data_IF_214491258845
#
_entry.id   IF_214491258845
#
_cell.length_a   1.000
_cell.length_b   1.000
_cell.length_c   1.000
_cell.angle_alpha   90.00
_cell.angle_beta   90.00
_cell.angle_gamma   90.00
#
_symmetry.space_group_name_H-M   'P 1'
#
loop_
_entity.id
_entity.type
_entity.pdbx_description
1 polymer ?
#
# COMPACT_ATOMS: atom_id res chain seq x y z
N UNK A 1 -17.00 -4.90 27.37
CA UNK A 1 -16.45 -5.54 26.69
C UNK A 1 -16.66 -3.88 25.19
N UNK A 2 -16.88 -2.80 24.87
CA UNK A 2 -17.08 -2.16 24.32
C UNK A 2 -15.81 -1.70 24.68
N UNK A 3 -15.39 -0.93 26.01
CA UNK A 3 -14.22 -0.48 26.25
C UNK A 3 -12.72 -1.63 25.74
N UNK A 4 -13.22 -2.75 25.92
CA UNK A 4 -11.93 -3.46 25.07
C UNK A 4 -11.72 -3.72 23.79
N UNK A 5 -12.81 -3.55 22.73
CA UNK A 5 -13.46 -3.54 21.52
C UNK A 5 -12.37 -1.95 21.42
N UNK A 6 -12.61 -1.18 21.95
CA UNK A 6 -12.66 0.43 21.89
C UNK A 6 -10.73 0.67 22.07
N UNK A 7 -10.06 -0.25 23.33
CA UNK A 7 -8.94 -0.14 23.04
C UNK A 7 -7.68 -1.26 22.14
N UNK A 8 -8.81 -2.19 22.02
CA UNK A 8 -8.46 -2.78 20.56
C UNK A 8 -8.21 -2.08 19.17
N UNK A 9 -9.01 -1.23 19.28
CA UNK A 9 -8.99 -0.39 17.36
C UNK A 9 -7.93 0.47 17.80
N UNK A 10 -7.90 1.49 18.80
CA UNK A 10 -6.67 2.42 19.17
C UNK A 10 -5.43 1.77 18.83
N UNK A 11 -4.93 0.59 19.57
CA UNK A 11 -3.95 0.23 19.86
C UNK A 11 -3.68 -0.75 18.06
N UNK A 12 -4.76 -0.98 17.64
CA UNK A 12 -4.04 -1.34 15.90
C UNK A 12 -4.01 0.11 15.14
N UNK A 13 -4.56 0.85 15.20
CA UNK A 13 -5.02 2.03 14.80
C UNK A 13 -3.68 2.65 14.77
N UNK A 14 -2.57 3.00 16.00
CA UNK A 14 -1.86 3.19 16.39
C UNK A 14 -0.73 2.38 15.65
N UNK A 15 -0.68 1.50 15.89
CA UNK A 15 0.77 0.05 15.39
C UNK A 15 0.72 0.39 13.46
N UNK A 16 -0.78 0.70 13.11
CA UNK A 16 -0.54 0.70 11.71
C UNK A 16 0.09 2.50 11.23
N UNK A 17 -0.44 3.36 12.08
CA UNK A 17 0.06 4.84 11.88
C UNK A 17 1.46 4.70 12.35
N UNK A 18 2.22 4.02 13.12
CA UNK A 18 3.59 3.81 13.29
C UNK A 18 4.46 3.18 12.18
N UNK A 19 3.99 1.97 11.88
CA UNK A 19 4.14 1.61 10.58
C UNK A 19 4.33 2.56 9.09
N UNK A 20 3.54 2.63 9.08
CA UNK A 20 3.31 3.81 8.07
C UNK A 20 4.11 4.71 7.85
N UNK A 21 4.07 5.18 9.35
CA UNK A 21 5.04 6.63 9.38
C UNK A 21 6.36 5.67 8.87
N UNK A 22 7.12 4.33 9.67
CA UNK A 22 8.66 4.44 9.71
C UNK A 22 8.71 3.59 8.28
N UNK A 23 7.79 3.28 7.51
CA UNK A 23 8.11 2.65 6.31
C UNK A 23 7.79 3.75 5.26
N UNK A 24 7.69 4.68 5.16
CA UNK A 24 7.41 6.09 4.35
C UNK A 24 8.81 6.72 4.53
N UNK A 25 8.95 7.03 5.73
CA UNK A 25 10.35 7.45 5.88
C UNK A 25 11.39 7.07 5.64
N UNK A 26 11.43 5.32 5.83
CA UNK A 26 12.53 4.40 5.13
C UNK A 26 12.28 4.33 3.20
N UNK A 27 10.94 4.65 2.82
CA UNK A 27 11.43 4.68 1.18
C UNK A 27 11.99 6.19 1.28
N UNK A 28 11.27 7.25 1.79
CA UNK A 28 12.15 8.88 1.43
C UNK A 28 13.66 8.82 1.73
N UNK A 29 14.25 8.02 2.80
CA UNK A 29 15.54 8.01 3.00
C UNK A 29 16.47 7.19 1.92
N UNK A 30 15.68 5.99 1.95
CA UNK A 30 16.27 5.44 0.53
C UNK A 30 16.34 5.65 -0.66
N UNK A 31 17.87 5.28 -1.14
CA UNK A 31 18.56 6.49 -2.33
C UNK A 31 18.02 5.55 -3.42
N UNK A 32 16.90 5.86 -3.61
CA UNK A 32 16.29 5.01 -5.01
C UNK A 32 15.22 5.70 -5.86
N UNK A 33 15.68 5.99 -7.20
CA UNK A 33 14.04 6.67 -7.64
C UNK A 33 13.46 5.67 -8.26
N UNK A 34 12.06 5.68 -7.69
CA UNK A 34 11.13 4.53 -8.63
C UNK A 34 10.79 4.73 -10.14
N UNK A 35 11.41 5.53 -10.44
CA UNK A 35 10.79 5.70 -11.92
C UNK A 35 12.36 5.19 -12.93
N UNK A 36 13.25 5.05 -12.03
CA UNK A 36 14.14 4.28 -12.84
C UNK A 36 14.24 2.57 -13.08
N UNK A 37 13.52 2.22 -14.09
CA UNK A 37 13.65 1.15 -14.27
C UNK A 37 14.81 0.53 -15.69
N UNK A 38 14.63 0.10 -16.54
CA UNK A 38 15.67 -0.46 -17.06
C UNK A 38 16.23 0.70 -18.29
N UNK A 39 15.55 1.64 -18.12
CA UNK A 39 16.02 2.72 -19.26
C UNK A 39 15.35 3.98 -18.63
N UNK A 40 16.85 4.78 -17.97
CA UNK A 40 16.91 6.50 -17.79
C UNK A 40 16.31 7.21 -18.31
N UNK A 41 14.60 7.59 -17.49
CA UNK A 41 14.20 8.67 -18.31
C UNK A 41 14.74 9.84 -19.00
N UNK A 42 14.42 10.63 -19.67
CA UNK A 42 15.22 11.73 -19.81
C UNK A 42 15.06 12.67 -18.17
N UNK A 43 15.92 13.69 -17.76
CA UNK A 43 15.26 14.47 -16.33
C UNK A 43 14.03 15.19 -16.28
N UNK A 44 13.82 15.67 -17.59
CA UNK A 44 12.45 16.29 -17.70
C UNK A 44 11.45 15.74 -17.45
N UNK A 45 11.36 13.81 -18.01
CA UNK A 45 10.18 13.23 -17.74
C UNK A 45 10.11 12.81 -16.30
N UNK A 46 11.14 12.76 -15.46
CA UNK A 46 11.37 11.85 -14.09
C UNK A 46 10.34 13.47 -13.09
N UNK A 47 11.18 14.72 -13.20
CA UNK A 47 10.74 15.85 -13.19
C UNK A 47 8.89 15.63 -13.25
N UNK A 48 8.24 15.88 -14.52
CA UNK A 48 6.90 15.84 -14.52
C UNK A 48 6.65 14.53 -14.11
N UNK A 49 6.72 13.03 -13.61
CA UNK A 49 6.28 11.81 -12.87
C UNK A 49 6.51 12.36 -11.44
N UNK A 50 7.62 12.52 -10.97
CA UNK A 50 7.82 13.09 -9.26
C UNK A 50 6.09 13.98 -9.25
N UNK A 51 5.93 14.84 -9.80
CA UNK A 51 4.67 16.00 -10.29
C UNK A 51 3.67 15.27 -10.09
N UNK A 52 3.27 14.41 -11.28
CA UNK A 52 2.20 13.43 -11.10
C UNK A 52 1.71 12.50 -10.34
N UNK A 53 2.92 12.33 -9.74
CA UNK A 53 2.73 11.36 -8.02
C UNK A 53 2.81 12.16 -7.10
N UNK A 54 3.22 13.43 -7.14
CA UNK A 54 2.93 14.42 -5.54
C UNK A 54 4.26 13.62 -4.99
N UNK A 55 5.23 13.17 -5.35
CA UNK A 55 6.81 12.68 -4.94
C UNK A 55 7.09 14.04 -4.48
N UNK A 56 7.23 15.32 -5.50
CA UNK A 56 7.96 16.73 -5.17
C UNK A 56 7.90 16.73 -3.85
N UNK A 57 7.02 16.99 -2.88
CA UNK A 57 6.71 17.28 -1.21
C UNK A 57 6.59 16.21 -0.18
N UNK A 58 7.30 15.47 -0.04
CA UNK A 58 7.12 14.49 1.08
C UNK A 58 6.36 14.96 1.97
N UNK A 59 5.91 15.60 2.57
CA UNK A 59 5.19 16.12 3.63
C UNK A 59 3.79 16.34 3.08
N UNK A 60 3.68 16.59 1.78
CA UNK A 60 2.68 16.64 1.34
C UNK A 60 1.55 15.36 0.94
N UNK A 61 3.05 14.81 0.30
CA UNK A 61 2.24 13.12 -0.12
C UNK A 61 2.10 12.36 1.67
N UNK A 62 2.89 12.66 2.62
CA UNK A 62 2.47 12.24 3.79
C UNK A 62 1.29 11.92 4.34
N UNK A 63 0.88 13.51 4.22
CA UNK A 63 -0.71 13.21 4.85
C UNK A 63 -1.56 13.20 3.01
N UNK A 64 -1.36 13.47 2.55
CA UNK A 64 -2.15 13.69 0.91
C UNK A 64 -3.16 11.92 0.90
N UNK A 65 -2.05 10.99 1.23
CA UNK A 65 -2.33 9.66 0.62
C UNK A 65 -3.10 9.11 1.56
N UNK A 66 -2.90 9.50 3.23
CA UNK A 66 -4.17 8.54 4.02
C UNK A 66 -5.28 9.38 3.79
N UNK A 67 -5.37 10.42 3.83
CA UNK A 67 -6.48 11.02 3.39
C UNK A 67 -7.02 10.70 2.41
N UNK A 68 -6.77 10.23 0.91
CA UNK A 68 -7.07 9.59 -0.08
C UNK A 68 -7.89 8.54 -0.12
N UNK A 69 -7.10 7.79 0.45
CA UNK A 69 -7.59 6.33 0.71
C UNK A 69 -8.61 6.51 1.97
N UNK A 70 -8.73 7.12 2.93
CA UNK A 70 -9.92 7.28 4.20
C UNK A 70 -11.03 7.61 2.93
N UNK A 71 -11.37 8.35 2.18
CA UNK A 71 -12.09 9.92 1.68
C UNK A 71 -12.47 9.18 0.73
N UNK A 72 -11.45 8.21 -0.28
CA UNK A 72 -12.10 8.10 -2.28
C UNK A 72 -11.93 6.15 -2.35
N UNK A 73 -11.04 5.66 -1.29
CA UNK A 73 -10.93 4.47 -1.52
C UNK A 73 -9.64 3.85 -2.19
N UNK A 74 -9.13 5.21 -2.38
CA UNK A 74 -8.28 5.18 -4.08
C UNK A 74 -6.99 4.94 -3.34
N UNK A 75 -6.14 3.70 -3.40
CA UNK A 75 -5.09 3.57 -2.94
C UNK A 75 -4.04 3.85 -4.19
N UNK A 76 -4.30 4.37 -5.34
CA UNK A 76 -3.71 5.02 -6.46
C UNK A 76 -3.33 4.48 -7.76
N UNK A 77 -2.28 5.23 -8.50
CA UNK A 77 -2.09 4.80 -9.40
C UNK A 77 -1.04 3.53 -9.32
N UNK A 78 -0.61 2.51 -10.16
CA UNK A 78 0.60 1.43 -9.56
C UNK A 78 2.04 2.54 -10.60
N UNK A 79 3.01 2.41 -9.59
CA UNK A 79 4.41 2.73 -10.29
C UNK A 79 4.97 1.54 -11.40
N UNK A 80 4.20 0.67 -11.32
CA UNK A 80 4.78 -0.66 -12.25
C UNK A 80 4.43 -1.13 -13.40
N UNK A 81 2.79 -0.65 -13.32
CA UNK A 81 1.98 -1.01 -14.37
C UNK A 81 1.31 0.28 -15.17
N UNK A 82 0.92 0.87 -16.13
CA UNK A 82 0.56 1.80 -16.31
C UNK A 82 -0.80 1.65 -17.06
N UNK A 83 -1.37 2.71 -16.53
CA UNK A 83 -3.04 2.60 -16.53
C UNK A 83 -3.57 1.49 -15.67
N UNK A 84 -3.04 1.15 -14.58
CA UNK A 84 -3.70 0.77 -13.58
C UNK A 84 -4.17 1.32 -12.40
N UNK A 85 -5.05 0.64 -11.43
CA UNK A 85 -4.58 1.52 -10.33
C UNK A 85 -4.46 0.23 -9.52
N UNK A 86 -3.96 0.32 -7.75
CA UNK A 86 -3.85 -0.64 -7.18
C UNK A 86 -5.05 -1.14 -6.74
N UNK A 87 -6.17 -1.01 -6.67
CA UNK A 87 -7.35 -1.27 -6.76
C UNK A 87 -7.36 -2.62 -7.28
N UNK A 88 -7.67 -1.96 -8.40
CA UNK A 88 -7.80 -2.54 -10.11
C UNK A 88 -6.67 -4.28 -9.71
N UNK A 89 -5.64 -4.36 -9.54
CA UNK A 89 -4.63 -5.25 -9.36
C UNK A 89 -5.08 -6.52 -8.22
N UNK A 90 -5.34 -5.77 -7.35
CA UNK A 90 -6.02 -6.38 -5.69
C UNK A 90 -6.95 -7.08 -5.82
N UNK A 91 -8.18 -6.64 -7.20
CA UNK A 91 -9.37 -7.10 -7.34
C UNK A 91 -9.29 -7.85 -8.41
N UNK A 92 -8.11 -8.22 -9.17
CA UNK A 92 -8.03 -9.06 -10.01
C UNK A 92 -7.20 -10.50 -9.62
N UNK A 93 -6.44 -10.27 -8.18
CA UNK A 93 -5.47 -11.13 -7.63
C UNK A 93 -6.16 -11.75 -6.55
N UNK A 94 -7.42 -10.93 -6.15
CA UNK A 94 -8.21 -11.52 -4.80
C UNK A 94 -8.69 -12.66 -4.98
N UNK A 95 -9.14 -13.12 -5.94
CA UNK A 95 -9.87 -14.32 -6.40
C UNK A 95 -8.91 -15.48 -5.89
N UNK A 96 -7.80 -15.08 -6.85
CA UNK A 96 -6.70 -16.38 -6.88
C UNK A 96 -6.27 -16.57 -4.90
N UNK A 97 -6.09 -15.49 -4.49
CA UNK A 97 -5.34 -15.48 -3.08
C UNK A 97 -6.73 -15.82 -2.48
N UNK A 98 -7.55 -15.64 -1.93
CA UNK A 98 -8.90 -16.63 -1.53
C UNK A 98 -9.33 -17.85 -1.98
N UNK A 99 -8.84 -18.13 -2.91
CA UNK A 99 -8.86 -19.83 -3.20
C UNK A 99 -7.73 -20.74 -2.50
N UNK A 100 -6.64 -19.87 -3.11
CA UNK A 100 -5.25 -20.77 -2.13
C UNK A 100 -5.56 -20.55 -0.64
N UNK A 101 -6.15 -19.42 -0.03
CA UNK A 101 -6.27 -19.08 1.77
C UNK A 101 -7.44 -20.59 2.16
N UNK A 102 -8.22 -20.42 1.17
CA UNK A 102 -9.55 -21.64 1.88
C UNK A 102 -8.70 -22.81 1.55
N UNK A 103 -8.32 -23.14 0.73
CA UNK A 103 -7.45 -24.69 0.47
C UNK A 103 -6.61 -24.69 1.47
N UNK A 104 -5.72 -23.84 1.74
CA UNK A 104 -4.47 -23.99 3.07
C UNK A 104 -5.71 -24.15 4.36
N UNK A 105 -6.38 -22.99 4.64
CA UNK A 105 -7.35 -23.21 5.73
C UNK A 105 -7.88 -24.59 6.06
N UNK A 106 -8.72 -25.15 5.05
CA UNK A 106 -9.55 -26.31 4.78
C UNK A 106 -8.36 -27.68 5.05
N UNK A 107 -6.55 -27.37 4.56
CA UNK A 107 -6.15 -28.66 5.23
C UNK A 107 -5.99 -28.10 6.44
N UNK A 108 -5.17 -27.33 6.59
CA UNK A 108 -4.94 -26.94 8.32
C UNK A 108 -5.91 -27.60 9.05
N UNK A 109 -7.64 -26.81 8.97
CA UNK A 109 -8.43 -27.87 9.47
C UNK A 109 -8.65 -29.50 9.75
N UNK A 110 -8.42 -30.24 8.41
CA UNK A 110 -8.38 -31.63 8.18
C UNK A 110 -7.47 -32.02 9.41
N UNK A 111 -5.91 -31.49 9.61
CA UNK A 111 -4.66 -32.34 10.00
C UNK A 111 -4.72 -31.63 10.66
N UNK A 112 -5.22 -30.76 11.60
CA UNK A 112 -5.00 -30.25 13.33
C UNK A 112 -6.36 -30.29 13.88
N UNK A 113 -7.99 -30.51 13.43
CA UNK A 113 -8.62 -31.07 14.14
C UNK A 113 -8.58 -32.86 14.24
N UNK A 114 -7.71 -33.27 13.54
CA UNK A 114 -7.31 -34.63 13.53
C UNK A 114 -6.82 -35.39 14.26
#
# INVERSE_FOLDING_TARGET
>A
MTRFLISRVAQSALVIFVVYTCTFWLLMAAPGNPFIGDKQPPPAIIHALKVRYGLNNPWHAYWAYPWRVITRGDLGPTISYANWTVLDVIRSSLPISVSLGAMALLIALWLGVG
#
